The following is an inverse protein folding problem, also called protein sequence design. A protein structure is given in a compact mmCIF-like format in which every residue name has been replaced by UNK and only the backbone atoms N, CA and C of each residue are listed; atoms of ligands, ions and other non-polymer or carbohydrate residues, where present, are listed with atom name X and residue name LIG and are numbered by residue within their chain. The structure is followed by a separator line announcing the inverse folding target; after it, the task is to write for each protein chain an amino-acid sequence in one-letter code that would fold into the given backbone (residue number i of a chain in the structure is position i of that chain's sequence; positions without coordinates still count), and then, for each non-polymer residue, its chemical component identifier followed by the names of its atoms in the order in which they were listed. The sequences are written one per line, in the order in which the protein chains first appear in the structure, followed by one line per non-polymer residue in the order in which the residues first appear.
data_IF_928845213724
#
_entry.id   IF_928845213724
#
_cell.length_a   1.000
_cell.length_b   1.000
_cell.length_c   1.000
_cell.angle_alpha   90.00
_cell.angle_beta   90.00
_cell.angle_gamma   90.00
#
_symmetry.space_group_name_H-M   'P 1'
#
loop_
_entity.id
_entity.type
_entity.pdbx_description
1 polymer ?
#
# COMPACT_ATOMS: atom_id res chain seq x y z
N UNK A 1 -4.48 15.13 16.72
CA UNK A 1 -3.11 14.06 16.59
C UNK A 1 -2.02 14.51 15.47
N UNK A 2 -0.71 14.04 15.74
CA UNK A 2 0.36 14.25 14.91
C UNK A 2 0.17 14.16 13.84
N UNK A 3 -0.66 13.36 13.17
CA UNK A 3 -1.19 12.84 11.47
C UNK A 3 -1.14 14.61 10.76
N UNK A 4 -2.60 15.38 11.82
CA UNK A 4 -3.00 16.44 11.36
C UNK A 4 -2.14 17.34 10.69
N UNK A 5 -0.77 17.27 11.37
CA UNK A 5 0.02 18.33 10.87
C UNK A 5 1.13 17.90 9.88
N UNK A 6 1.07 16.54 9.50
CA UNK A 6 1.51 16.23 8.71
C UNK A 6 0.35 16.24 6.85
N UNK A 7 -0.54 16.26 6.66
CA UNK A 7 -1.64 16.38 6.45
C UNK A 7 -1.96 18.20 5.59
N UNK A 8 -1.56 19.21 7.33
CA UNK A 8 -1.74 20.19 6.64
C UNK A 8 -0.55 21.05 5.83
N UNK A 9 1.03 20.89 5.93
CA UNK A 9 2.10 20.52 5.46
C UNK A 9 1.65 20.00 3.81
N UNK A 10 1.18 18.78 3.51
CA UNK A 10 1.47 18.23 2.41
C UNK A 10 0.04 19.20 1.34
N UNK A 11 -0.95 19.53 1.85
CA UNK A 11 -2.23 19.82 1.30
C UNK A 11 -1.42 21.50 1.10
N UNK A 12 -0.45 22.41 2.14
CA UNK A 12 -0.21 23.48 1.59
C UNK A 12 0.20 23.32 0.16
N UNK A 13 1.94 21.81 0.71
CA UNK A 13 2.45 22.01 -0.51
C UNK A 13 1.60 21.44 -2.19
N UNK A 14 0.42 20.88 -2.09
CA UNK A 14 -0.47 20.35 -2.84
C UNK A 14 -0.97 21.68 -3.43
N UNK A 15 -0.95 22.81 -3.11
CA UNK A 15 -1.55 23.96 -3.24
C UNK A 15 -1.10 25.02 -3.68
N UNK A 16 0.72 24.51 -3.59
CA UNK A 16 1.67 25.67 -4.08
C UNK A 16 1.61 26.82 -3.01
N UNK A 17 1.29 26.93 -1.94
CA UNK A 17 1.35 27.99 -1.09
C UNK A 17 3.08 27.83 -0.54
N UNK A 18 3.18 29.13 -0.11
CA UNK A 18 4.65 29.49 0.77
C UNK A 18 4.71 29.01 1.94
N UNK A 19 5.47 28.38 2.35
CA UNK A 19 6.08 27.87 3.36
C UNK A 19 6.99 28.20 3.72
N UNK A 20 6.93 29.73 4.93
CA UNK A 20 7.84 30.09 5.69
C UNK A 20 8.25 29.73 7.26
N UNK A 21 9.25 28.93 7.37
CA UNK A 21 9.60 28.48 9.06
C UNK A 21 9.94 29.50 9.42
N UNK A 22 9.55 29.81 10.96
CA UNK A 22 10.54 30.78 11.86
C UNK A 22 11.11 30.27 12.78
N UNK A 23 12.08 30.17 13.13
CA UNK A 23 12.97 29.40 14.12
C UNK A 23 12.87 30.09 15.58
N UNK A 24 12.24 28.91 15.97
CA UNK A 24 12.04 29.19 17.73
C UNK A 24 12.89 28.17 18.66
N UNK A 25 13.31 28.48 19.57
CA UNK A 25 14.56 28.08 20.25
C UNK A 25 13.93 27.38 22.05
N UNK A 26 13.00 25.89 21.95
CA UNK A 26 12.53 26.11 22.78
C UNK A 26 13.38 24.89 23.90
N UNK A 27 14.18 25.43 25.22
CA UNK A 27 14.74 24.20 25.65
C UNK A 27 13.90 23.90 26.87
N UNK A 28 13.27 22.60 26.67
CA UNK A 28 13.03 21.76 27.30
C UNK A 28 13.90 21.22 28.41
N UNK A 29 13.73 21.39 29.87
CA UNK A 29 14.50 21.10 30.81
C UNK A 29 14.00 19.75 31.69
N UNK A 30 14.56 18.58 31.42
CA UNK A 30 14.50 17.57 32.10
C UNK A 30 14.01 15.88 31.13
N UNK A 31 13.52 14.36 31.61
CA UNK A 31 13.63 13.57 30.94
C UNK A 31 12.74 14.12 29.75
N UNK A 32 12.66 13.89 28.74
CA UNK A 32 12.20 14.30 27.40
C UNK A 32 11.89 12.83 26.72
N UNK A 33 11.44 12.27 26.93
CA UNK A 33 10.52 10.94 26.09
C UNK A 33 9.96 9.80 27.08
N UNK A 34 8.68 10.26 26.67
CA UNK A 34 6.91 9.56 26.81
C UNK A 34 6.79 8.48 25.79
N UNK A 35 7.21 8.64 24.87
CA UNK A 35 6.55 7.63 23.86
C UNK A 35 7.84 6.88 23.44
N UNK A 36 7.60 5.76 23.04
CA UNK A 36 8.25 4.91 22.60
C UNK A 36 8.87 4.93 20.91
N UNK A 37 10.00 5.21 20.71
CA UNK A 37 10.65 5.61 19.08
C UNK A 37 9.66 4.81 18.18
N UNK A 38 9.68 3.29 18.54
CA UNK A 38 9.37 2.37 17.68
C UNK A 38 7.56 2.55 17.35
N UNK A 39 7.25 2.51 18.10
CA UNK A 39 5.74 3.13 18.27
C UNK A 39 5.23 4.13 17.75
N UNK A 40 6.04 5.04 17.83
CA UNK A 40 6.39 6.74 17.36
C UNK A 40 6.73 6.50 15.69
N UNK A 41 7.62 6.19 15.04
CA UNK A 41 7.58 5.47 13.40
C UNK A 41 7.15 5.11 13.07
N UNK A 42 6.51 3.53 13.34
CA UNK A 42 5.72 3.26 12.77
C UNK A 42 3.95 4.26 12.67
N UNK A 43 3.76 5.17 13.26
CA UNK A 43 2.37 5.74 13.36
C UNK A 43 2.51 6.44 11.97
N UNK A 44 3.84 7.09 11.60
CA UNK A 44 3.97 7.77 10.53
C UNK A 44 4.20 6.81 8.97
N UNK A 45 4.80 5.77 9.26
CA UNK A 45 5.09 4.77 7.95
C UNK A 45 3.19 4.57 7.38
N UNK A 46 2.34 4.08 8.84
CA UNK A 46 1.30 3.93 8.07
C UNK A 46 0.47 5.14 8.00
N UNK A 47 0.63 6.37 8.43
CA UNK A 47 0.43 7.59 7.70
C UNK A 47 0.67 7.48 6.17
N UNK A 48 1.53 7.23 5.36
CA UNK A 48 2.22 7.65 4.91
C UNK A 48 1.86 6.53 3.42
N UNK A 49 2.01 5.20 4.05
CA UNK A 49 1.01 4.17 3.06
C UNK A 49 0.08 4.71 2.55
N UNK A 50 -0.76 4.79 4.21
CA UNK A 50 -2.26 5.45 3.84
C UNK A 50 -2.70 6.86 2.78
N UNK A 51 -1.76 7.49 3.10
CA UNK A 51 -1.52 8.22 2.24
C UNK A 51 -1.37 8.25 0.62
N UNK A 52 -0.21 7.37 0.58
CA UNK A 52 -0.05 6.54 -0.70
C UNK A 52 -1.29 6.25 -1.77
N UNK A 53 -1.67 4.99 -0.75
CA UNK A 53 -2.76 4.25 -1.45
C UNK A 53 -4.16 5.00 -1.56
N UNK A 54 -4.48 6.24 -1.58
CA UNK A 54 -5.36 6.49 -1.34
C UNK A 54 -5.51 7.57 -2.65
N UNK A 55 -3.91 8.20 -2.57
CA UNK A 55 -3.58 9.31 -3.99
C UNK A 55 -4.26 8.47 -4.95
N UNK A 56 -3.20 7.20 -4.86
CA UNK A 56 -2.77 6.26 -6.39
C UNK A 56 -3.07 4.99 -6.11
N UNK A 57 -4.34 4.78 -5.65
CA UNK A 57 -4.89 3.18 -5.55
C UNK A 57 -4.38 2.50 -6.99
N UNK A 58 -4.37 3.03 -8.26
CA UNK A 58 -4.61 2.09 -8.95
C UNK A 58 -3.00 1.59 -9.44
N UNK A 59 -1.92 2.33 -9.33
CA UNK A 59 -0.59 1.99 -8.74
C UNK A 59 -0.29 1.12 -7.72
N UNK A 60 -0.65 1.81 -6.91
CA UNK A 60 -0.66 0.82 -5.39
C UNK A 60 -0.45 -0.64 -5.28
N UNK A 61 -2.11 -1.27 -5.45
CA UNK A 61 -2.33 -2.41 -5.77
C UNK A 61 -3.03 -2.78 -7.17
N UNK A 62 -2.61 -2.16 -7.93
CA UNK A 62 -2.73 -2.64 -9.24
C UNK A 62 -1.33 -3.15 -9.63
N UNK A 63 -0.06 -2.86 -9.73
CA UNK A 63 1.25 -3.13 -9.99
C UNK A 63 1.33 -4.41 -9.06
N UNK A 64 1.22 -4.65 -8.10
CA UNK A 64 1.66 -5.80 -7.29
C UNK A 64 0.60 -7.09 -7.91
N UNK A 65 -0.57 -6.42 -8.48
CA UNK A 65 -1.60 -7.42 -8.42
C UNK A 65 -1.29 -8.00 -10.00
N UNK A 66 -1.05 -7.32 -10.71
CA UNK A 66 -0.18 -7.98 -12.00
C UNK A 66 0.53 -8.69 -12.23
N UNK A 67 2.03 -8.39 -10.82
CA UNK A 67 3.00 -9.35 -10.74
C UNK A 67 2.64 -10.41 -10.50
N UNK A 68 1.71 -10.55 -9.09
CA UNK A 68 1.00 -12.20 -8.97
C UNK A 68 0.28 -12.71 -9.91
N UNK A 69 -0.80 -11.94 -10.94
CA UNK A 69 -0.92 -12.31 -12.12
C UNK A 69 -0.39 -13.03 -12.81
N UNK A 70 0.90 -12.39 -13.01
CA UNK A 70 1.78 -12.78 -14.26
C UNK A 70 2.43 -14.22 -13.29
N UNK A 71 2.71 -14.56 -12.27
CA UNK A 71 3.42 -15.37 -11.31
C UNK A 71 2.29 -16.69 -11.86
N UNK A 72 1.13 -16.05 -11.19
CA UNK A 72 -0.09 -16.91 -11.37
C UNK A 72 -0.38 -17.87 -12.23
N UNK A 73 -0.22 -17.04 -12.90
CA UNK A 73 -0.29 -17.63 -14.80
C UNK A 73 0.65 -18.89 -15.37
N UNK A 74 1.66 -18.39 -14.75
CA UNK A 74 2.76 -19.15 -14.96
C UNK A 74 3.06 -20.36 -14.23
N UNK A 75 2.75 -20.63 -13.17
CA UNK A 75 2.85 -21.27 -12.05
C UNK A 75 1.82 -22.47 -12.67
N UNK A 76 0.76 -22.02 -13.25
CA UNK A 76 -0.72 -22.96 -13.74
C UNK A 76 -0.52 -23.42 -15.03
N UNK A 77 0.33 -22.81 -15.92
CA UNK A 77 1.02 -23.11 -17.17
C UNK A 77 1.82 -24.38 -16.48
N UNK A 78 2.87 -23.81 -15.94
CA UNK A 78 3.94 -25.48 -15.66
C UNK A 78 3.30 -26.02 -15.16
N UNK A 79 2.26 -26.24 -13.86
CA UNK A 79 1.50 -27.39 -13.05
C UNK A 79 0.60 -28.37 -14.37
N UNK A 80 0.07 -27.74 -15.69
CA UNK A 80 -0.56 -28.31 -16.72
C UNK A 80 0.37 -29.03 -17.52
N UNK A 81 1.92 -28.94 -17.91
CA UNK A 81 2.65 -29.14 -18.67
C UNK A 81 2.92 -31.09 -17.31
N UNK A 82 2.93 -30.12 -16.30
CA UNK A 82 3.58 -31.44 -15.09
C UNK A 82 2.74 -32.50 -15.52
N UNK A 83 1.39 -32.01 -15.84
CA UNK A 83 0.32 -32.95 -15.74
C UNK A 83 -0.19 -34.02 -17.23
N UNK A 84 0.74 -33.40 -17.88
CA UNK A 84 0.55 -33.40 -19.61
C UNK A 84 1.69 -35.20 -19.46
N UNK A 85 2.55 -34.60 -19.04
CA UNK A 85 3.90 -35.48 -19.18
C UNK A 85 4.08 -36.29 -18.31
N UNK A 86 3.78 -36.48 -16.84
CA UNK A 86 3.61 -37.45 -16.13
C UNK A 86 2.20 -37.91 -15.42
N UNK A 87 1.18 -37.34 -16.55
CA UNK A 87 0.10 -37.92 -15.72
C UNK A 87 -0.34 -37.92 -14.51
N UNK A 88 -0.13 -36.88 -13.48
CA UNK A 88 0.12 -36.50 -12.41
C UNK A 88 0.13 -35.42 -11.87
N UNK A 89 -0.69 -34.99 -11.55
CA UNK A 89 -0.74 -33.58 -10.81
C UNK A 89 0.12 -33.51 -9.81
N UNK A 90 1.00 -32.16 -9.79
CA UNK A 90 1.67 -31.84 -8.53
C UNK A 90 1.27 -30.67 -7.73
N UNK A 91 1.00 -31.41 -6.14
CA UNK A 91 0.01 -30.85 -5.65
C UNK A 91 0.56 -29.54 -4.66
N UNK A 92 2.06 -29.23 -4.78
CA UNK A 92 3.19 -28.33 -4.45
C UNK A 92 3.00 -26.92 -5.29
N UNK A 93 2.87 -27.36 -6.69
CA UNK A 93 2.91 -26.42 -8.05
C UNK A 93 1.87 -26.00 -8.28
N UNK A 94 0.71 -26.51 -7.86
CA UNK A 94 -1.05 -26.17 -8.24
C UNK A 94 -1.22 -25.18 -6.83
N UNK A 95 -0.35 -26.03 -5.87
CA UNK A 95 -1.15 -24.62 -4.67
C UNK A 95 -0.31 -23.71 -4.72
N UNK A 96 0.88 -23.32 -5.29
CA UNK A 96 1.43 -22.48 -5.34
C UNK A 96 0.82 -21.36 -6.73
N UNK A 97 0.47 -22.18 -7.63
CA UNK A 97 -0.61 -21.48 -8.24
C UNK A 97 -1.52 -20.99 -7.95
N UNK A 98 -2.50 -21.70 -7.47
CA UNK A 98 -3.67 -21.26 -6.53
C UNK A 98 -3.71 -19.64 -5.81
N UNK A 99 -2.53 -20.18 -5.04
CA UNK A 99 -2.15 -18.98 -3.56
C UNK A 99 -1.43 -17.56 -4.56
N UNK A 100 -1.04 -17.57 -5.48
CA UNK A 100 -0.32 -16.60 -5.86
C UNK A 100 -1.93 -15.96 -6.52
N UNK A 101 -2.40 -16.66 -7.93
CA UNK A 101 -3.91 -16.13 -8.29
C UNK A 101 -4.74 -15.66 -7.06
N UNK A 102 -4.85 -16.10 -6.05
CA UNK A 102 -6.02 -16.09 -5.11
C UNK A 102 -5.33 -14.36 -4.57
N UNK A 103 -4.02 -14.40 -4.21
CA UNK A 103 -3.46 -12.91 -3.71
C UNK A 103 -3.52 -12.06 -5.05
N UNK A 104 -3.50 -12.34 -6.03
CA UNK A 104 -3.83 -11.56 -7.22
C UNK A 104 -5.39 -10.85 -6.97
N UNK A 105 -6.04 -11.71 -7.64
CA UNK A 105 -7.91 -11.45 -7.47
C UNK A 105 -7.73 -10.56 -5.73
N UNK A 106 -7.50 -10.70 -4.88
CA UNK A 106 -7.71 -9.86 -3.75
C UNK A 106 -7.04 -8.55 -4.11
N UNK A 107 -5.85 -8.38 -4.14
CA UNK A 107 -5.20 -7.02 -4.69
C UNK A 107 -5.90 -6.49 -5.77
N UNK A 108 -6.52 -7.07 -6.68
CA UNK A 108 -7.68 -6.42 -8.01
C UNK A 108 -8.61 -5.77 -7.21
N UNK A 109 -9.06 -6.78 -6.63
CA UNK A 109 -10.47 -6.06 -5.70
C UNK A 109 -10.47 -4.63 -4.94
N UNK A 110 -9.51 -5.20 -4.02
CA UNK A 110 -8.68 -3.76 -3.47
C UNK A 110 -8.16 -2.65 -4.15
N UNK A 111 -7.83 -2.78 -5.92
CA UNK A 111 -7.54 -1.68 -5.90
C UNK A 111 -8.80 -1.05 -6.54
N UNK A 112 -9.73 -2.01 -6.92
CA UNK A 112 -10.89 -0.82 -7.50
C UNK A 112 -11.67 -0.55 -6.85
N UNK A 113 -11.73 -0.87 -5.47
CA UNK A 113 -13.04 -0.46 -4.65
C UNK A 113 -12.10 0.84 -4.17
N UNK A 114 -10.98 0.85 -3.34
CA UNK A 114 -10.36 2.21 -3.04
C UNK A 114 -10.53 2.92 -4.45
N UNK A 115 -9.68 2.39 -5.59
CA UNK A 115 -10.09 3.71 -6.47
C UNK A 115 -11.38 4.52 -7.02
N UNK A 116 -12.53 3.75 -6.36
CA UNK A 116 -14.09 3.92 -6.74
C UNK A 116 -14.17 4.98 -5.60
N UNK A 117 -13.67 4.19 -4.03
CA UNK A 117 -14.17 5.26 -3.04
C UNK A 117 -13.29 6.82 -3.09
N UNK A 118 -12.05 6.81 -3.37
CA UNK A 118 -11.59 7.88 -3.71
C UNK A 118 -12.12 8.78 -4.67
N UNK A 119 -12.91 8.07 -6.49
CA UNK A 119 -13.01 9.38 -7.24
C UNK A 119 -14.43 9.70 -6.50
N UNK A 120 -15.13 9.05 -5.67
CA UNK A 120 -16.53 9.67 -5.05
C UNK A 120 -16.13 10.41 -4.50
N UNK A 121 -15.08 10.27 -3.41
CA UNK A 121 -14.92 11.44 -2.38
C UNK A 121 -14.20 12.22 -2.94
N UNK A 122 -13.62 12.52 -4.16
CA UNK A 122 -13.13 13.61 -5.36
C UNK A 122 -14.01 14.09 -5.84
N UNK A 123 -15.04 13.72 -6.11
CA UNK A 123 -16.04 14.31 -6.92
C UNK A 123 -17.00 15.58 -5.97
N UNK A 124 -17.35 15.05 -4.31
CA UNK A 124 -18.06 15.77 -3.69
C UNK A 124 -17.43 17.07 -3.25
N UNK A 125 -15.89 17.10 -3.93
CA UNK A 125 -15.21 18.45 -3.26
C UNK A 125 -15.15 19.33 -4.45
#
# INVERSE_FOLDING_TARGET
GMGISTEILIKASTKNFRISEVPIKIIYDGNTSTHNPISHGSSVLFSTIKYTSIEHPLKFYGIPSMIFFAIGVFFTYYSIEYYAEVGRLNTNLTLVSAASMLTAVVLFITCILLYSLVSVVREKN
#
